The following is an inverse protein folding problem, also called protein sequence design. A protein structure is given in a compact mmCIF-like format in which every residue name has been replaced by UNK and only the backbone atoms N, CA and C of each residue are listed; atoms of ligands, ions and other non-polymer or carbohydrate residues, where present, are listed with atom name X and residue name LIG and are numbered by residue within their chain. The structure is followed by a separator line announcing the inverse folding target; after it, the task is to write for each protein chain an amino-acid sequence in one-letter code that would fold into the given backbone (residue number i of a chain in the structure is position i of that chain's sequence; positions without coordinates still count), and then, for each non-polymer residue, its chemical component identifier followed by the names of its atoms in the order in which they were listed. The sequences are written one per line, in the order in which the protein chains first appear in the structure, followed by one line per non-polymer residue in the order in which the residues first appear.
data_IF_038020025177
#
_entry.id   IF_038020025177
#
_cell.length_a   1.000
_cell.length_b   1.000
_cell.length_c   1.000
_cell.angle_alpha   90.00
_cell.angle_beta   90.00
_cell.angle_gamma   90.00
#
_symmetry.space_group_name_H-M   'P 1'
#
loop_
_entity.id
_entity.type
_entity.pdbx_description
1 polymer ?
#
# COMPACT_ATOMS: atom_id res chain seq x y z
N UNK A 1 -7.95 -5.08 -28.71
CA UNK A 1 -7.66 -3.98 -27.66
C UNK A 1 -8.66 -3.74 -26.64
N UNK A 2 -7.56 -4.28 -25.40
CA UNK A 2 -7.70 -4.75 -24.20
C UNK A 2 -8.34 -3.46 -24.26
N UNK A 3 -9.71 -3.22 -23.24
CA UNK A 3 -10.40 -2.15 -23.45
C UNK A 3 -9.36 -1.70 -21.71
N UNK A 4 -8.94 -0.23 -21.56
CA UNK A 4 -7.98 0.26 -20.42
C UNK A 4 -9.50 0.68 -19.53
N UNK A 5 -9.43 0.23 -18.29
CA UNK A 5 -10.38 0.60 -17.30
C UNK A 5 -9.85 0.79 -16.27
N UNK A 6 -10.77 1.76 -15.26
CA UNK A 6 -9.92 2.58 -14.09
C UNK A 6 -9.35 1.31 -13.12
N UNK A 7 -9.34 -0.12 -12.92
CA UNK A 7 -8.90 -0.72 -11.74
C UNK A 7 -7.51 -0.75 -13.04
N UNK A 8 -6.91 -0.86 -13.95
CA UNK A 8 -5.62 -0.85 -14.36
C UNK A 8 -4.60 0.36 -14.38
N UNK A 9 -5.46 1.86 -13.86
CA UNK A 9 -4.66 2.72 -13.61
C UNK A 9 -4.17 2.82 -12.27
N UNK A 10 -5.27 2.12 -11.21
CA UNK A 10 -4.85 1.84 -10.00
C UNK A 10 -3.73 0.96 -9.82
N UNK A 11 -3.93 -0.47 -10.52
CA UNK A 11 -2.67 -1.51 -10.84
C UNK A 11 -1.46 -0.76 -10.94
N UNK A 12 -1.56 -0.20 -11.64
CA UNK A 12 0.02 0.92 -12.10
C UNK A 12 0.20 1.93 -10.88
N UNK A 13 -0.85 2.33 -10.32
CA UNK A 13 -0.08 3.15 -8.77
C UNK A 13 0.10 2.32 -7.40
N UNK A 14 -0.27 1.04 -7.84
CA UNK A 14 -0.22 0.12 -6.56
C UNK A 14 1.68 -0.42 -7.39
N UNK A 15 1.75 -0.77 -8.42
CA UNK A 15 3.33 -1.00 -9.21
C UNK A 15 4.11 -0.10 -8.99
N UNK A 16 3.90 1.51 -8.99
CA UNK A 16 4.60 2.51 -8.84
C UNK A 16 4.88 2.79 -7.46
N UNK A 17 3.81 2.45 -6.35
CA UNK A 17 4.42 2.60 -4.99
C UNK A 17 5.49 1.39 -4.51
N UNK A 18 5.03 0.37 -5.03
CA UNK A 18 6.43 -0.92 -4.61
C UNK A 18 7.70 -0.83 -5.58
N UNK A 19 8.30 0.34 -6.56
CA UNK A 19 9.29 1.00 -7.19
C UNK A 19 9.50 2.33 -6.51
N UNK A 20 9.03 2.75 -6.23
CA UNK A 20 9.37 3.94 -5.46
C UNK A 20 9.64 3.59 -4.29
N UNK A 21 9.57 2.23 -3.24
CA UNK A 21 9.89 2.14 -2.37
C UNK A 21 10.81 0.61 -1.96
N UNK A 22 11.95 0.28 -2.96
CA UNK A 22 12.80 -0.55 -3.26
C UNK A 22 13.46 -1.24 -1.73
N UNK A 23 13.83 0.10 -0.81
CA UNK A 23 14.31 -0.54 0.16
C UNK A 23 13.54 -0.40 1.85
N UNK A 24 12.10 -0.92 1.53
CA UNK A 24 11.19 -0.91 2.03
C UNK A 24 11.61 -2.55 2.74
N UNK A 25 11.43 -2.38 4.21
CA UNK A 25 11.66 -3.45 4.69
C UNK A 25 10.05 -4.86 4.85
N UNK A 26 8.87 -3.94 4.32
CA UNK A 26 7.59 -4.53 4.42
C UNK A 26 7.75 -5.38 2.68
N UNK A 27 7.51 -6.23 3.26
CA UNK A 27 7.10 -7.16 1.56
C UNK A 27 5.55 -7.28 1.36
N UNK A 28 5.63 -7.03 0.03
CA UNK A 28 3.84 -7.03 -0.53
C UNK A 28 3.60 -7.82 -1.78
N UNK A 29 4.61 -8.67 -1.48
CA UNK A 29 4.12 -9.94 -3.05
C UNK A 29 3.05 -10.33 -2.88
N UNK A 30 2.27 -10.69 -2.14
CA UNK A 30 0.78 -11.23 -1.57
C UNK A 30 -0.25 -10.14 -1.96
N UNK A 31 0.13 -9.08 -2.03
CA UNK A 31 -1.16 -8.11 -2.10
C UNK A 31 -1.08 -7.50 -3.87
N UNK A 32 0.86 -7.34 -4.05
CA UNK A 32 0.97 -7.24 -5.61
C UNK A 32 0.17 -8.73 -6.37
N UNK A 33 -0.09 -9.77 -5.84
CA UNK A 33 -0.58 -10.70 -6.44
C UNK A 33 -2.37 -11.12 -6.50
N UNK A 34 -2.52 -10.06 -5.21
CA UNK A 34 -4.31 -10.18 -4.92
C UNK A 34 -4.38 -8.95 -6.33
N UNK A 35 -3.77 -7.97 -5.98
CA UNK A 35 -3.94 -6.54 -6.91
C UNK A 35 -4.35 -7.20 -8.57
N UNK A 36 -3.35 -7.80 -9.05
CA UNK A 36 -3.59 -8.24 -10.34
C UNK A 36 -5.23 -9.26 -10.95
N UNK A 37 -5.15 -10.30 -9.50
CA UNK A 37 -6.19 -11.34 -9.79
C UNK A 37 -7.63 -9.90 -10.03
N UNK A 38 -7.48 -9.11 -9.15
CA UNK A 38 -8.53 -8.22 -9.68
C UNK A 38 -9.08 -7.12 -10.13
N UNK A 39 -8.01 -6.99 -10.96
CA UNK A 39 -7.68 -6.52 -11.93
C UNK A 39 -8.22 -7.10 -13.43
N UNK A 40 -7.92 -8.35 -13.12
CA UNK A 40 -8.03 -9.84 -14.16
C UNK A 40 -9.56 -9.83 -14.07
N UNK A 41 -9.93 -9.62 -12.80
CA UNK A 41 -11.53 -10.33 -12.47
C UNK A 41 -12.55 -8.74 -12.92
N UNK A 42 -12.14 -7.82 -12.42
CA UNK A 42 -12.74 -6.37 -13.08
C UNK A 42 -12.79 -6.59 -14.72
N UNK A 43 -12.37 -6.95 -15.44
CA UNK A 43 -12.17 -6.92 -16.45
C UNK A 43 -13.12 -8.12 -17.24
N UNK A 44 -13.23 -9.13 -16.46
CA UNK A 44 -14.49 -9.72 -16.85
C UNK A 44 -15.55 -9.54 -16.39
N UNK A 45 -15.82 -8.98 -15.20
CA UNK A 45 -16.90 -8.36 -14.89
C UNK A 45 -17.15 -7.33 -15.86
N UNK A 46 -16.47 -6.28 -16.67
CA UNK A 46 -16.84 -5.26 -17.48
C UNK A 46 -17.47 -5.86 -18.22
N UNK A 47 -16.29 -7.12 -19.17
CA UNK A 47 -17.06 -7.90 -20.19
C UNK A 47 -18.56 -8.34 -20.03
N UNK A 48 -18.60 -8.95 -18.85
CA UNK A 48 -19.95 -8.93 -18.43
C UNK A 48 -21.05 -7.96 -18.80
N UNK A 49 -20.79 -6.94 -18.17
CA UNK A 49 -21.50 -5.55 -17.93
C UNK A 49 -22.20 -4.86 -19.28
N UNK A 50 -20.88 -5.54 -20.25
CA UNK A 50 -21.01 -4.74 -21.44
C UNK A 50 -21.81 -5.83 -22.74
N UNK A 51 -21.71 -7.17 -22.16
CA UNK A 51 -22.67 -8.38 -22.40
C UNK A 51 -24.04 -7.67 -22.39
N UNK A 52 -24.48 -7.36 -21.26
CA UNK A 52 -25.99 -7.20 -20.80
C UNK A 52 -26.29 -6.09 -21.20
N UNK A 53 -25.23 -5.18 -21.43
CA UNK A 53 -25.68 -3.95 -22.48
C UNK A 53 -26.09 -4.25 -23.80
N UNK A 54 -25.83 -4.77 -24.55
CA UNK A 54 -25.38 -5.35 -25.66
C UNK A 54 -27.12 -6.03 -25.67
N UNK A 55 -27.49 -6.86 -24.68
CA UNK A 55 -28.83 -7.84 -25.19
C UNK A 55 -29.75 -6.95 -24.32
N UNK A 56 -29.75 -5.80 -23.35
CA UNK A 56 -31.20 -4.82 -22.91
C UNK A 56 -30.77 -3.73 -24.57
N UNK A 57 -29.77 -3.86 -25.78
CA UNK A 57 -30.22 -2.99 -26.44
C UNK A 57 -30.96 -3.45 -27.95
N UNK A 58 -31.38 -4.53 -27.86
CA UNK A 58 -31.49 -5.64 -28.94
C UNK A 58 -33.08 -5.97 -28.18
N UNK A 59 -33.27 -6.19 -27.03
CA UNK A 59 -34.58 -6.12 -25.99
C UNK A 59 -35.20 -4.74 -26.46
N UNK A 60 -34.54 -3.86 -26.48
CA UNK A 60 -34.98 -2.29 -27.04
C UNK A 60 -35.65 -1.98 -28.25
N UNK A 61 -35.41 -3.40 -29.25
CA UNK A 61 -35.91 -3.14 -30.43
C UNK A 61 -36.62 -3.94 -31.00
N UNK A 62 -37.14 -5.00 -30.10
CA UNK A 62 -38.13 -6.13 -30.01
C UNK A 62 -39.29 -5.46 -29.56
N UNK A 63 -40.27 -5.63 -30.66
CA UNK A 63 -41.90 -4.94 -30.13
C UNK A 63 -42.84 -5.14 -29.23
N UNK A 64 -42.22 -7.54 -29.09
CA UNK A 64 -42.92 -7.95 -28.29
C UNK A 64 -42.40 -8.53 -26.76
N UNK A 65 -41.74 -7.70 -26.61
CA UNK A 65 -40.47 -7.56 -25.46
C UNK A 65 -41.74 -7.08 -23.76
N UNK A 66 -41.70 -8.08 -22.70
CA UNK A 66 -42.72 -7.94 -21.71
C UNK A 66 -41.98 -7.11 -20.48
N UNK A 67 -42.63 -6.23 -20.21
CA UNK A 67 -42.00 -5.40 -18.92
C UNK A 67 -41.15 -6.31 -17.94
N UNK A 68 -41.56 -7.27 -17.79
CA UNK A 68 -41.08 -8.34 -16.81
C UNK A 68 -39.67 -8.94 -17.43
N UNK A 69 -39.50 -8.93 -18.49
CA UNK A 69 -38.26 -9.15 -18.82
C UNK A 69 -37.17 -8.22 -18.94
N UNK A 70 -37.76 -6.79 -19.01
CA UNK A 70 -37.17 -5.45 -18.61
C UNK A 70 -36.90 -5.48 -17.48
N UNK A 71 -37.33 -6.16 -16.76
CA UNK A 71 -37.51 -5.54 -14.66
C UNK A 71 -36.62 -6.73 -14.71
N UNK A 72 -36.04 -8.29 -15.11
CA UNK A 72 -35.38 -9.00 -14.90
C UNK A 72 -34.05 -9.05 -15.61
N UNK A 73 -33.63 -8.13 -16.65
CA UNK A 73 -32.71 -7.63 -17.32
C UNK A 73 -32.33 -6.49 -16.36
N UNK A 74 -32.44 -5.35 -16.19
CA UNK A 74 -32.01 -4.39 -14.98
C UNK A 74 -31.60 -5.31 -14.34
N UNK A 75 -32.32 -6.01 -13.19
CA UNK A 75 -32.02 -6.47 -12.26
C UNK A 75 -30.75 -7.16 -12.17
N UNK A 76 -30.63 -8.28 -12.85
CA UNK A 76 -29.16 -8.69 -13.64
C UNK A 76 -28.32 -7.72 -13.79
N UNK A 77 -28.28 -6.79 -14.87
CA UNK A 77 -27.15 -5.83 -14.94
C UNK A 77 -26.88 -4.94 -13.24
N UNK A 78 -27.85 -4.55 -12.43
CA UNK A 78 -27.83 -4.22 -11.25
C UNK A 78 -26.94 -5.26 -10.28
N UNK A 79 -27.23 -6.42 -10.38
CA UNK A 79 -26.22 -7.45 -9.51
C UNK A 79 -25.10 -7.38 -10.19
N UNK A 80 -24.69 -8.05 -10.78
CA UNK A 80 -23.50 -7.67 -11.95
C UNK A 80 -22.67 -6.54 -11.71
N UNK A 81 -23.31 -5.11 -11.71
CA UNK A 81 -22.94 -3.86 -11.54
C UNK A 81 -22.22 -3.74 -9.71
N UNK A 82 -23.10 -4.37 -8.73
CA UNK A 82 -22.80 -4.23 -7.51
C UNK A 82 -21.56 -4.90 -7.52
N UNK A 83 -21.01 -6.21 -7.88
CA UNK A 83 -20.22 -7.11 -8.07
C UNK A 83 -18.96 -6.42 -8.42
N UNK A 84 -18.75 -5.67 -9.46
CA UNK A 84 -17.99 -5.06 -10.11
C UNK A 84 -17.59 -4.26 -9.20
N UNK A 85 -18.32 -2.99 -8.61
CA UNK A 85 -18.37 -1.97 -7.56
C UNK A 85 -17.90 -2.38 -6.25
N UNK A 86 -18.01 -4.02 -5.86
CA UNK A 86 -17.55 -4.56 -4.52
C UNK A 86 -16.13 -4.92 -4.82
N UNK A 87 -15.38 -5.51 -5.77
CA UNK A 87 -14.39 -5.65 -6.27
C UNK A 87 -13.53 -4.22 -6.19
N UNK A 88 -13.82 -3.44 -7.15
CA UNK A 88 -13.22 -2.15 -7.37
C UNK A 88 -12.50 -1.33 -5.89
N UNK A 89 -13.68 -1.62 -4.87
CA UNK A 89 -13.53 -1.25 -4.07
C UNK A 89 -12.66 -2.24 -2.70
N UNK A 90 -12.73 -2.97 -2.85
CA UNK A 90 -11.02 -3.88 -2.06
C UNK A 90 -9.78 -3.62 -3.21
N UNK A 91 -9.94 -4.02 -4.47
CA UNK A 91 -8.67 -2.92 -4.98
C UNK A 91 -8.32 -1.56 -4.54
N UNK A 92 -9.13 -0.54 -4.41
CA UNK A 92 -8.98 0.91 -3.58
C UNK A 92 -8.53 0.30 -1.99
N UNK A 93 -8.96 -0.59 -0.99
CA UNK A 93 -8.77 -0.70 0.22
C UNK A 93 -7.19 -1.23 -0.27
N UNK A 94 -6.56 -2.28 -0.95
CA UNK A 94 -5.15 -2.62 -1.16
C UNK A 94 -4.81 -1.27 -1.10
N UNK A 95 -4.65 -0.73 -2.42
CA UNK A 95 -3.91 0.53 -2.40
C UNK A 95 -3.28 1.57 -1.21
N UNK A 96 -4.43 1.83 -0.89
CA UNK A 96 -4.65 2.64 0.41
C UNK A 96 -3.67 1.77 1.56
N UNK A 97 -3.63 0.97 2.12
CA UNK A 97 -3.07 0.09 3.13
C UNK A 97 -1.83 -0.26 2.69
N UNK A 98 -1.44 -0.28 1.29
CA UNK A 98 0.18 -0.31 0.75
C UNK A 98 0.67 1.21 1.29
N UNK A 99 -0.27 2.07 1.03
CA UNK A 99 0.35 3.72 0.95
C UNK A 99 0.59 4.20 2.45
N UNK A 100 -0.37 3.73 3.17
CA UNK A 100 -0.04 4.06 4.74
C UNK A 100 0.60 3.18 5.10
N UNK A 101 1.50 1.43 4.84
CA UNK A 101 2.04 1.05 5.29
C UNK A 101 3.31 1.63 4.70
N UNK A 102 4.13 2.01 3.92
CA UNK A 102 4.76 2.72 3.66
C UNK A 102 5.23 4.05 4.06
N UNK A 103 4.50 5.04 4.33
CA UNK A 103 4.23 6.44 5.28
C UNK A 103 4.51 5.71 6.69
N UNK A 104 3.75 4.54 7.19
CA UNK A 104 4.04 4.30 8.50
C UNK A 104 5.60 3.87 8.83
N UNK A 105 5.82 3.29 7.99
CA UNK A 105 7.20 2.67 8.08
C UNK A 105 8.61 3.46 7.81
N UNK A 106 8.31 4.34 6.81
CA UNK A 106 9.16 5.61 6.98
C UNK A 106 8.79 6.31 8.03
N UNK A 107 7.80 6.95 9.04
CA UNK A 107 7.69 7.42 10.15
C UNK A 107 8.30 6.53 11.29
N UNK A 108 8.23 4.97 11.42
CA UNK A 108 9.10 4.44 11.96
C UNK A 108 10.69 4.70 12.37
N UNK A 109 10.84 4.27 11.03
CA UNK A 109 12.36 4.75 11.05
C UNK A 109 12.51 5.90 11.15
N UNK A 110 12.50 6.75 11.04
CA UNK A 110 12.78 7.98 10.89
C UNK A 110 12.88 8.68 12.60
N UNK A 111 11.99 7.77 13.16
CA UNK A 111 11.78 8.57 15.00
C UNK A 111 12.81 7.48 15.36
N UNK A 112 12.66 5.92 15.31
CA UNK A 112 13.48 5.01 16.45
C UNK A 112 14.33 4.52 15.72
N UNK A 113 15.25 4.84 14.36
CA UNK A 113 16.47 4.44 13.75
C UNK A 113 17.19 5.33 13.98
N UNK A 114 16.95 6.65 13.92
CA UNK A 114 17.53 7.88 13.27
C UNK A 114 17.52 8.65 14.82
N UNK A 115 16.17 8.97 15.28
CA UNK A 115 15.99 9.80 16.64
C UNK A 115 16.72 8.90 17.66
N UNK A 116 16.12 7.86 18.35
CA UNK A 116 16.65 7.43 19.28
C UNK A 116 18.25 6.86 19.18
N UNK A 117 18.59 6.20 17.75
CA UNK A 117 19.92 5.99 17.85
C UNK A 117 21.14 7.63 18.18
N UNK A 118 20.66 8.37 17.55
CA UNK A 118 21.56 9.78 17.92
C UNK A 118 21.23 10.14 19.47
N UNK A 119 20.60 10.06 20.13
CA UNK A 119 20.18 10.46 21.19
C UNK A 119 21.45 9.08 22.22
N UNK A 120 20.88 7.90 21.75
CA UNK A 120 22.11 7.03 22.35
C UNK A 120 23.63 7.24 22.13
N UNK A 121 23.77 7.41 20.54
CA UNK A 121 24.96 7.84 20.32
C UNK A 121 25.43 9.23 21.15
N UNK A 122 25.02 10.45 21.61
CA UNK A 122 25.40 11.35 22.03
C UNK A 122 25.24 10.95 23.89
N UNK A 123 24.84 9.90 24.17
CA UNK A 123 25.01 9.19 25.61
C UNK A 123 26.22 8.70 26.01
N UNK A 124 26.20 8.32 24.83
CA UNK A 124 27.68 7.16 25.08
C UNK A 124 28.89 8.20 24.87
N UNK A 125 28.85 9.41 23.77
CA UNK A 125 29.90 10.06 23.85
C UNK A 125 29.95 11.09 25.33
N UNK A 126 28.73 11.39 25.85
CA UNK A 126 29.05 12.17 27.10
C UNK A 126 29.46 11.35 28.07
N UNK A 127 29.83 10.06 27.96
CA UNK A 127 30.02 9.13 29.00
C UNK A 127 31.21 8.79 28.80
N UNK A 128 31.79 8.45 27.93
CA UNK A 128 33.45 8.31 27.45
C UNK A 128 34.47 9.59 28.12
N UNK A 129 33.54 11.12 27.45
CA UNK A 129 33.95 12.24 27.91
C UNK A 129 34.36 12.10 29.25
N UNK A 130 33.44 12.26 30.09
CA UNK A 130 33.69 11.97 31.53
C UNK A 130 34.60 10.83 32.46
N UNK A 131 34.50 10.02 31.33
CA UNK A 131 35.46 8.78 31.88
C UNK A 131 37.10 9.31 31.52
N UNK A 132 37.35 9.56 30.08
CA UNK A 132 38.37 10.17 29.92
C UNK A 132 38.87 11.58 31.00
N UNK A 133 37.91 12.04 31.28
CA UNK A 133 38.30 13.28 32.86
C UNK A 133 38.46 12.73 33.40
N UNK A 134 37.78 11.78 34.40
CA UNK A 134 38.37 11.01 35.25
C UNK A 134 39.23 10.11 35.75
N UNK A 135 39.81 9.55 34.38
CA UNK A 135 40.92 8.71 33.53
C UNK A 135 41.97 9.68 34.00
N UNK A 136 42.15 10.73 33.44
CA UNK A 136 43.05 12.22 33.11
C UNK A 136 43.58 13.07 35.07
N UNK A 137 42.31 12.71 35.89
CA UNK A 137 42.66 13.45 36.78
C UNK A 137 43.05 12.42 37.70
N UNK A 138 42.60 11.10 37.83
CA UNK A 138 43.23 10.12 38.47
C UNK A 138 45.53 9.70 37.69
N UNK A 139 45.22 10.11 36.35
CA UNK A 139 46.75 9.79 36.10
C UNK A 139 47.29 10.92 36.88
N UNK A 140 46.90 12.34 36.75
CA UNK A 140 47.40 13.66 37.60
C UNK A 140 47.66 12.85 39.35
N UNK A 141 46.69 12.37 39.94
CA UNK A 141 46.84 12.18 41.15
C UNK A 141 47.75 10.99 41.35
N UNK A 142 48.00 10.12 40.15
CA UNK A 142 48.96 8.99 40.38
C UNK A 142 50.67 9.72 40.27
N UNK A 143 50.73 10.03 38.96
CA UNK A 143 52.07 10.92 39.10
C UNK A 143 52.35 12.09 40.46
N UNK A 144 51.36 12.49 40.63
CA UNK A 144 51.48 13.22 42.30
C UNK A 144 52.37 12.63 43.30
N UNK A 145 51.98 11.42 43.17
CA UNK A 145 52.65 10.46 44.20
C UNK A 145 54.32 9.75 43.68
N UNK A 146 54.11 9.48 42.52
CA UNK A 146 55.49 9.25 42.02
C UNK A 146 56.85 10.45 42.13
N UNK A 147 56.60 11.65 42.38
CA UNK A 147 57.43 12.73 42.80
C UNK A 147 58.06 13.01 44.30
N UNK A 148 57.59 12.28 44.80
CA UNK A 148 57.99 11.92 46.77
C UNK A 148 59.23 11.32 46.61
#
# INVERSE_FOLDING_TARGET
METIIPADQLLQKIQQLLDDNPSSLLNFTAEKETAKKLVDGQHEKIAHLQFLHQEMLELQDDSEVSINEIRRMKATFDQAYQAYKKEYSSLKELYLTLAVSFVTEKYVLKQCFFGESDQMLSKIMEKTADQDLEIAQLKEFVSSFDED
#
